data_IF_952056289129
#
_entry.id   IF_952056289129
#
_cell.length_a   1.000
_cell.length_b   1.000
_cell.length_c   1.000
_cell.angle_alpha   90.00
_cell.angle_beta   90.00
_cell.angle_gamma   90.00
#
_symmetry.space_group_name_H-M   'P 1'
#
loop_
_entity.id
_entity.type
_entity.pdbx_description
1 polymer ?
#
# COMPACT_ATOMS: atom_id res chain seq x y z
N UNK A 1 -26.41 8.13 40.96
CA UNK A 1 -25.60 7.38 40.47
C UNK A 1 -25.14 6.58 38.70
N UNK A 2 -24.39 6.88 38.13
CA UNK A 2 -24.03 6.13 37.24
C UNK A 2 -24.54 4.84 36.78
N UNK A 3 -25.13 4.65 36.40
CA UNK A 3 -25.56 2.58 36.08
C UNK A 3 -24.51 1.75 35.29
N UNK A 4 -23.79 0.67 35.80
CA UNK A 4 -22.83 -0.05 35.46
C UNK A 4 -23.68 -1.20 34.67
N UNK A 5 -22.84 -1.57 33.45
CA UNK A 5 -23.55 -2.34 32.39
C UNK A 5 -22.24 -3.07 32.14
N UNK A 6 -22.11 -5.00 32.60
CA UNK A 6 -21.14 -5.37 32.06
C UNK A 6 -21.10 -5.77 31.23
N UNK A 7 -20.14 -5.29 29.95
CA UNK A 7 -19.47 -6.01 28.42
C UNK A 7 -19.00 -7.23 28.89
N UNK A 8 -19.50 -8.79 28.25
CA UNK A 8 -18.78 -9.75 27.90
C UNK A 8 -17.46 -9.24 26.83
N UNK A 9 -16.73 -10.10 27.14
CA UNK A 9 -15.40 -10.09 26.50
C UNK A 9 -15.29 -10.91 24.55
N UNK A 10 -15.19 -10.20 23.99
CA UNK A 10 -15.38 -10.75 22.89
C UNK A 10 -14.55 -10.20 21.85
N UNK A 11 -14.15 -11.01 20.36
CA UNK A 11 -12.83 -10.82 19.42
C UNK A 11 -13.25 -9.38 18.44
N UNK A 12 -12.38 -8.84 18.80
CA UNK A 12 -12.31 -7.44 17.56
C UNK A 12 -11.71 -7.62 16.95
N UNK A 13 -11.47 -7.20 15.49
CA UNK A 13 -11.03 -6.88 14.58
C UNK A 13 -9.90 -5.30 14.19
N UNK A 14 -8.89 -5.56 14.36
CA UNK A 14 -7.72 -4.52 14.15
C UNK A 14 -6.80 -4.37 13.34
N UNK A 15 -6.79 -3.16 12.47
CA UNK A 15 -5.88 -3.08 11.27
C UNK A 15 -5.02 -2.52 11.85
N UNK A 16 -3.80 -3.56 11.39
CA UNK A 16 -2.16 -2.90 12.35
C UNK A 16 -1.22 -2.73 10.80
N UNK A 17 -0.68 -1.56 10.95
CA UNK A 17 0.28 -1.11 9.59
C UNK A 17 1.39 -1.98 10.10
N UNK A 18 1.55 -2.95 9.12
CA UNK A 18 3.14 -3.78 9.34
C UNK A 18 4.08 -3.15 7.88
N UNK A 19 5.25 -3.02 8.47
CA UNK A 19 6.17 -2.92 7.88
C UNK A 19 6.64 -3.63 6.47
N UNK A 20 6.67 -3.92 4.94
CA UNK A 20 7.20 -4.98 4.39
C UNK A 20 8.45 -4.52 4.15
N UNK A 21 9.34 -5.33 4.18
CA UNK A 21 10.47 -5.28 3.24
C UNK A 21 10.62 -5.18 1.45
N UNK A 22 11.22 -4.35 0.85
CA UNK A 22 11.60 -4.85 -0.08
C UNK A 22 12.39 -5.48 -0.83
N UNK A 23 12.17 -6.34 -2.03
CA UNK A 23 12.88 -6.82 -2.58
C UNK A 23 13.77 -6.43 -3.47
N UNK A 24 15.05 -7.58 -3.44
CA UNK A 24 15.90 -7.35 -4.57
C UNK A 24 15.52 -8.54 -5.58
N UNK A 25 15.95 -8.10 -7.09
CA UNK A 25 15.47 -9.28 -7.89
C UNK A 25 16.61 -8.82 -9.24
N UNK A 26 17.17 -10.46 -9.47
CA UNK A 26 18.02 -9.75 -10.73
C UNK A 26 17.41 -9.82 -12.45
N UNK A 27 17.34 -8.76 -12.71
CA UNK A 27 16.49 -9.23 -14.34
C UNK A 27 17.76 -8.94 -15.46
N UNK A 28 17.55 -9.87 -16.50
CA UNK A 28 18.22 -9.79 -17.21
C UNK A 28 17.95 -8.54 -18.32
N UNK A 29 18.79 -8.23 -18.84
CA UNK A 29 18.76 -7.23 -19.88
C UNK A 29 19.41 -7.40 -21.42
N UNK A 30 18.43 -7.58 -22.11
CA UNK A 30 18.82 -8.39 -24.09
C UNK A 30 19.63 -7.18 -24.72
N UNK A 31 20.63 -7.60 -24.96
CA UNK A 31 21.41 -6.90 -25.89
C UNK A 31 20.79 -6.00 -27.22
N UNK A 32 21.39 -5.19 -26.98
CA UNK A 32 20.48 -4.38 -27.92
C UNK A 32 21.72 -4.29 -29.57
N UNK A 33 20.89 -4.57 -30.36
CA UNK A 33 21.82 -4.49 -32.00
C UNK A 33 21.11 -3.30 -32.48
N UNK A 34 21.71 -3.11 -33.55
CA UNK A 34 21.50 -1.76 -34.74
C UNK A 34 21.87 -2.39 -36.15
N UNK A 35 20.75 -2.12 -36.89
CA UNK A 35 20.72 -2.41 -38.79
C UNK A 35 21.95 -0.89 -39.16
N UNK A 36 22.97 -1.39 -39.48
CA UNK A 36 24.42 -0.26 -40.24
C UNK A 36 24.68 -1.00 -41.88
N UNK A 37 24.66 0.14 -42.96
CA UNK A 37 24.83 -0.47 -44.12
C UNK A 37 26.32 0.00 -44.00
N UNK A 38 26.82 -0.90 -44.89
CA UNK A 38 28.77 -0.71 -45.24
C UNK A 38 28.33 0.43 -46.82
N UNK A 39 29.75 0.52 -47.36
CA UNK A 39 29.70 1.51 -48.43
C UNK A 39 29.84 0.66 -49.29
N UNK A 40 29.20 -0.51 -49.63
CA UNK A 40 28.67 -1.40 -50.75
C UNK A 40 27.32 -1.56 -50.79
N UNK A 41 26.47 -0.60 -49.50
CA UNK A 41 25.26 -1.35 -49.58
C UNK A 41 24.70 -2.70 -49.09
N UNK A 42 25.18 -3.03 -48.50
CA UNK A 42 25.13 -4.42 -47.53
C UNK A 42 24.45 -3.85 -46.65
N UNK A 43 23.13 -4.62 -46.03
CA UNK A 43 22.95 -4.52 -44.16
C UNK A 43 23.49 -5.68 -43.40
N UNK A 44 24.01 -4.56 -42.11
CA UNK A 44 24.67 -5.78 -41.56
C UNK A 44 24.31 -5.34 -39.63
N UNK A 45 23.91 -6.42 -39.11
CA UNK A 45 23.64 -5.84 -37.76
C UNK A 45 24.99 -6.09 -37.04
N UNK A 46 24.94 -4.49 -36.10
CA UNK A 46 26.09 -4.19 -34.74
C UNK A 46 25.28 -4.58 -33.79
N UNK A 47 26.62 -4.98 -32.64
CA UNK A 47 26.43 -4.90 -31.30
C UNK A 47 26.59 -3.63 -30.70
N UNK A 48 25.38 -3.10 -30.45
CA UNK A 48 25.36 -1.25 -29.66
C UNK A 48 25.90 -1.82 -28.59
N UNK A 49 25.13 -2.51 -27.80
CA UNK A 49 25.08 -3.03 -25.88
C UNK A 49 25.09 -4.49 -25.38
N UNK A 50 25.88 -4.93 -25.25
CA UNK A 50 25.91 -6.63 -24.75
C UNK A 50 24.52 -6.56 -24.08
N UNK A 51 23.91 -7.98 -23.97
CA UNK A 51 22.93 -8.23 -22.61
C UNK A 51 23.89 -8.16 -21.14
N UNK A 52 23.39 -7.72 -19.81
CA UNK A 52 23.63 -7.78 -19.27
C UNK A 52 22.90 -8.00 -17.74
N UNK A 53 22.99 -8.22 -17.14
CA UNK A 53 22.44 -8.77 -15.57
C UNK A 53 22.02 -7.04 -14.54
N UNK A 54 20.99 -6.69 -14.48
CA UNK A 54 20.38 -5.60 -13.93
C UNK A 54 19.95 -5.80 -12.10
N UNK A 55 20.48 -4.77 -11.03
CA UNK A 55 19.60 -5.54 -9.94
C UNK A 55 18.74 -4.39 -9.62
N UNK A 56 17.43 -4.74 -9.60
CA UNK A 56 16.73 -4.24 -9.23
C UNK A 56 15.86 -4.57 -7.86
N UNK A 57 16.31 -2.82 -7.16
CA UNK A 57 15.07 -3.10 -5.86
C UNK A 57 14.08 -2.71 -5.34
N UNK A 58 13.23 -3.13 -5.29
CA UNK A 58 11.91 -2.58 -5.02
C UNK A 58 12.15 -1.84 -3.65
N UNK A 59 10.95 -0.34 -3.37
CA UNK A 59 11.56 -0.27 -2.15
C UNK A 59 10.51 -1.09 -1.08
N UNK A 60 10.82 -0.97 0.42
CA UNK A 60 9.64 -1.61 1.03
C UNK A 60 8.39 -0.90 1.00
N UNK A 61 7.50 -1.33 1.75
CA UNK A 61 6.09 -1.06 1.78
C UNK A 61 4.93 -1.02 3.06
N UNK A 62 4.69 -0.22 3.63
CA UNK A 62 3.37 -0.60 4.74
C UNK A 62 1.76 -1.31 4.40
N UNK A 63 1.79 -2.34 4.59
CA UNK A 63 0.84 -3.21 4.52
C UNK A 63 0.24 -3.28 5.67
N UNK A 64 -1.34 -2.97 5.45
CA UNK A 64 -2.63 -3.21 6.52
C UNK A 64 -2.76 -4.62 6.48
N UNK A 65 -2.78 -4.82 7.72
CA UNK A 65 -3.21 -6.28 8.34
C UNK A 65 -4.21 -6.58 9.00
N UNK A 66 -5.59 -7.37 8.83
CA UNK A 66 -6.25 -7.82 9.82
C UNK A 66 -5.94 -8.55 10.98
N UNK A 67 -5.80 -8.29 11.88
CA UNK A 67 -5.62 -8.81 13.41
C UNK A 67 -6.76 -9.23 14.40
N UNK A 68 -7.13 -9.99 14.55
CA UNK A 68 -8.45 -10.93 15.59
C UNK A 68 -7.43 -10.35 17.31
N UNK A 69 -8.22 -9.62 17.84
CA UNK A 69 -7.64 -9.56 19.36
C UNK A 69 -8.83 -9.66 20.58
N UNK A 70 -8.57 -10.40 21.68
CA UNK A 70 -9.57 -10.68 21.93
C UNK A 70 -9.76 -9.66 23.34
N UNK A 71 -10.64 -8.97 23.34
CA UNK A 71 -11.31 -7.82 24.43
C UNK A 71 -11.64 -8.57 25.78
N UNK A 72 -10.95 -8.28 27.23
CA UNK A 72 -11.19 -8.97 27.84
C UNK A 72 -13.19 -8.02 28.31
N UNK A 73 -13.99 -8.73 29.20
CA UNK A 73 -15.10 -7.77 29.22
C UNK A 73 -14.65 -6.66 30.72
N UNK A 74 -15.62 -6.11 30.65
CA UNK A 74 -15.64 -4.71 30.91
C UNK A 74 -16.52 -4.34 31.59
N UNK A 75 -16.55 -3.76 32.94
CA UNK A 75 -18.07 -3.07 33.26
C UNK A 75 -18.04 -1.02 32.72
N UNK A 76 -18.62 -1.26 31.69
CA UNK A 76 -18.81 0.34 30.63
C UNK A 76 -20.08 0.98 31.87
N UNK A 77 -19.82 2.14 31.97
CA UNK A 77 -20.40 3.30 33.11
C UNK A 77 -21.13 3.75 31.87
N UNK A 78 -22.49 3.66 32.03
CA UNK A 78 -24.18 4.46 31.19
C UNK A 78 -24.06 5.85 31.97
N UNK A 79 -23.37 6.93 31.10
CA UNK A 79 -24.32 8.11 31.46
C UNK A 79 -25.11 7.93 30.98
N UNK A 80 -26.53 7.59 31.88
CA UNK A 80 -28.08 8.32 31.54
C UNK A 80 -27.96 9.46 30.94
N UNK A 81 -28.34 9.48 29.69
CA UNK A 81 -28.46 11.00 29.05
C UNK A 81 -27.18 11.06 27.75
N UNK A 82 -26.06 9.87 27.31
CA UNK A 82 -25.55 9.92 26.29
C UNK A 82 -26.45 9.18 24.82
N UNK A 83 -27.30 9.34 24.13
CA UNK A 83 -27.52 9.01 23.02
C UNK A 83 -27.10 8.16 22.54
N UNK A 84 -27.22 6.46 22.13
CA UNK A 84 -26.74 5.49 21.56
C UNK A 84 -26.60 5.35 19.99
N UNK A 85 -26.69 7.18 19.87
CA UNK A 85 -26.69 7.37 18.40
C UNK A 85 -25.15 7.66 17.48
N UNK A 86 -24.19 8.19 18.55
CA UNK A 86 -23.25 8.71 18.47
C UNK A 86 -22.10 8.11 18.29
N UNK A 87 -21.76 6.78 18.40
CA UNK A 87 -20.77 5.96 18.23
C UNK A 87 -20.43 4.92 17.21
N UNK A 88 -21.31 5.17 16.25
CA UNK A 88 -21.58 4.53 15.22
C UNK A 88 -20.94 5.42 13.63
N UNK A 89 -20.96 6.03 13.51
CA UNK A 89 -21.03 7.46 12.21
C UNK A 89 -19.73 8.10 12.45
N UNK A 90 -18.25 7.81 12.52
CA UNK A 90 -17.26 8.47 12.71
C UNK A 90 -16.48 7.57 11.67
N UNK A 91 -16.87 6.47 11.32
CA UNK A 91 -16.02 5.47 10.79
C UNK A 91 -16.34 5.28 9.04
N UNK A 92 -16.59 6.56 8.66
CA UNK A 92 -17.33 5.96 7.12
C UNK A 92 -16.62 7.37 6.06
N UNK A 93 -16.19 8.20 6.78
CA UNK A 93 -15.43 9.82 6.09
C UNK A 93 -14.50 10.19 6.09
N UNK A 94 -13.75 9.57 5.97
CA UNK A 94 -12.04 10.58 5.47
C UNK A 94 -11.26 9.53 4.46
N UNK A 95 -11.92 9.15 3.82
CA UNK A 95 -10.86 8.41 2.73
C UNK A 95 -11.46 9.14 1.06
N UNK A 96 -12.24 10.02 1.25
CA UNK A 96 -12.67 11.09 -0.13
C UNK A 96 -12.28 12.68 -0.28
N UNK A 97 -11.11 12.98 0.20
CA UNK A 97 -10.18 13.65 0.07
C UNK A 97 -8.97 13.56 -0.45
N UNK A 98 -8.71 13.15 -1.14
CA UNK A 98 -7.53 12.55 -2.32
C UNK A 98 -7.42 12.55 -3.70
N UNK A 99 -8.70 13.37 -4.48
CA UNK A 99 -8.54 13.37 -5.68
C UNK A 99 -8.88 14.27 -6.57
N UNK A 100 -8.41 15.39 -6.24
CA UNK A 100 -8.32 16.56 -7.37
C UNK A 100 -6.53 17.21 -7.33
N UNK A 101 -6.42 18.33 -8.26
CA UNK A 101 -5.30 18.71 -8.69
C UNK A 101 -3.96 18.10 -8.78
N UNK A 102 -3.67 17.73 -9.79
CA UNK A 102 -2.78 17.98 -11.10
C UNK A 102 -3.16 18.45 -12.13
N UNK A 103 -2.81 19.74 -12.25
CA UNK A 103 -3.54 20.45 -12.82
C UNK A 103 -1.95 20.18 -14.13
N UNK A 104 -2.29 20.37 -15.34
CA UNK A 104 -1.66 20.72 -16.66
C UNK A 104 -0.95 21.85 -16.23
N UNK A 105 0.55 22.32 -16.57
CA UNK A 105 0.96 23.55 -16.76
C UNK A 105 2.36 22.87 -17.43
N UNK A 106 1.78 22.95 -19.38
CA UNK A 106 2.97 23.30 -20.18
C UNK A 106 3.80 24.71 -19.78
N UNK A 107 5.35 24.22 -19.89
CA UNK A 107 6.05 25.91 -20.70
C UNK A 107 7.31 25.01 -20.44
#
# INVERSE_FOLDING_TARGET
EPRRTWIPGHYEVRHERVWVPGCTRQEWVPARYEWRIDHCGRRFQILVAPGHWITVTDPGRYETREVRVWVPGYWATDYCGADRRDFDDRRGEDDRRGRADRRDDDD
#
